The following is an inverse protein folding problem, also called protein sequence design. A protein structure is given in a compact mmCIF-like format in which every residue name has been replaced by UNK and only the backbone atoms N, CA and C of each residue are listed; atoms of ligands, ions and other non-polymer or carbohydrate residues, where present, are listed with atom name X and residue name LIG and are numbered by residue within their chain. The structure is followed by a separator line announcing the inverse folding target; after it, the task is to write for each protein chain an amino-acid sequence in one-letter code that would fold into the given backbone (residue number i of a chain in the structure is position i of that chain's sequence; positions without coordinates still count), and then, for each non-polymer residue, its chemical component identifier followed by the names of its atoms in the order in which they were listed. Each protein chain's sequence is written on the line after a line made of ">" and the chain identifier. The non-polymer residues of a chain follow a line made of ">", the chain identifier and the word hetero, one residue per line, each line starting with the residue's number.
data_IF_483976330905
#
_entry.id   IF_483976330905
#
_cell.length_a   1.000
_cell.length_b   1.000
_cell.length_c   1.000
_cell.angle_alpha   90.00
_cell.angle_beta   90.00
_cell.angle_gamma   90.00
#
_symmetry.space_group_name_H-M   'P 1'
#
loop_
_entity.id
_entity.type
_entity.pdbx_description
1 polymer ?
#
# COMPACT_ATOMS: atom_id res chain seq x y z
N UNK A 1 -6.89 18.34 -11.50
CA UNK A 1 -8.09 18.86 -9.93
C UNK A 1 -8.60 20.31 -10.59
N UNK A 2 -9.99 20.45 -10.28
CA UNK A 2 -10.25 21.98 -11.14
C UNK A 2 -10.16 22.49 -9.54
N UNK A 3 -9.97 23.97 -10.33
CA UNK A 3 -9.60 24.79 -8.66
C UNK A 3 -10.94 24.97 -7.75
N UNK A 4 -10.81 25.65 -6.95
CA UNK A 4 -12.12 25.49 -6.00
C UNK A 4 -12.97 26.71 -6.10
N UNK A 5 -14.19 26.51 -6.72
CA UNK A 5 -15.35 27.65 -6.47
C UNK A 5 -15.14 28.69 -5.38
N UNK A 6 -15.54 29.88 -5.79
CA UNK A 6 -15.61 30.93 -4.43
C UNK A 6 -16.31 30.66 -3.11
N UNK A 7 -17.95 29.93 -3.14
CA UNK A 7 -18.13 28.95 -2.38
C UNK A 7 -17.96 28.23 -1.69
N UNK A 8 -16.92 27.38 -1.89
CA UNK A 8 -16.23 26.35 -1.78
C UNK A 8 -14.78 27.12 -1.03
N UNK A 9 -14.41 27.59 -1.19
CA UNK A 9 -13.08 28.98 -0.47
C UNK A 9 -13.67 29.29 0.60
N UNK A 10 -15.26 30.24 0.72
CA UNK A 10 -15.17 30.93 1.67
C UNK A 10 -16.02 29.87 2.91
N UNK A 11 -16.50 28.36 2.51
CA UNK A 11 -16.46 27.16 3.12
C UNK A 11 -15.53 26.94 4.18
N UNK A 12 -13.78 26.79 2.98
CA UNK A 12 -12.91 25.69 3.79
C UNK A 12 -12.70 27.36 4.78
N UNK A 13 -12.61 28.66 4.72
CA UNK A 13 -12.13 29.75 5.50
C UNK A 13 -12.96 29.39 6.69
N UNK A 14 -14.44 29.27 6.27
CA UNK A 14 -14.98 28.86 7.65
C UNK A 14 -14.45 27.71 8.52
N UNK A 15 -14.78 26.66 8.09
CA UNK A 15 -13.85 25.24 8.54
C UNK A 15 -13.09 25.46 9.30
N UNK A 16 -11.84 26.24 8.59
CA UNK A 16 -10.49 26.07 9.70
C UNK A 16 -10.93 27.21 10.56
N UNK A 17 -11.18 28.00 11.17
CA UNK A 17 -11.77 29.00 11.86
C UNK A 17 -12.65 27.91 13.36
N UNK A 18 -13.62 27.11 12.89
CA UNK A 18 -14.18 26.61 14.35
C UNK A 18 -13.19 25.78 14.49
N UNK A 19 -13.35 25.86 16.63
CA UNK A 19 -12.71 25.09 17.43
C UNK A 19 -12.70 23.82 17.28
N UNK A 20 -11.71 22.99 17.52
CA UNK A 20 -12.03 21.54 17.50
C UNK A 20 -12.57 20.61 18.53
N UNK A 21 -13.03 21.44 19.50
CA UNK A 21 -13.90 21.36 20.35
C UNK A 21 -15.63 20.91 20.05
N UNK A 22 -15.81 21.74 18.65
CA UNK A 22 -17.22 21.83 17.94
C UNK A 22 -17.37 21.16 16.96
N UNK A 23 -16.66 19.96 16.57
CA UNK A 23 -16.08 18.62 15.91
C UNK A 23 -17.10 17.69 16.36
N UNK A 24 -18.06 17.43 15.58
CA UNK A 24 -18.96 15.61 16.15
C UNK A 24 -18.15 14.91 15.28
N UNK A 25 -17.64 13.93 16.27
CA UNK A 25 -16.93 12.87 16.14
C UNK A 25 -17.79 11.42 16.73
N UNK A 26 -19.44 11.51 16.90
CA UNK A 26 -19.83 10.52 17.39
C UNK A 26 -20.52 9.68 16.40
N UNK A 27 -20.35 9.38 15.47
CA UNK A 27 -20.04 8.43 14.41
C UNK A 27 -18.60 8.13 14.05
N UNK A 28 -17.53 8.27 14.62
CA UNK A 28 -16.42 8.23 14.57
C UNK A 28 -15.58 8.58 15.66
N UNK A 29 -15.68 6.99 16.62
CA UNK A 29 -14.93 7.36 18.38
C UNK A 29 -13.46 6.85 18.06
N UNK A 30 -13.23 7.67 18.74
CA UNK A 30 -12.03 7.51 18.99
C UNK A 30 -10.77 6.03 19.06
N UNK A 31 -10.46 5.61 18.30
CA UNK A 31 -9.37 4.07 18.49
C UNK A 31 -8.79 4.19 19.32
N UNK A 32 -8.95 3.62 21.15
CA UNK A 32 -8.16 3.73 21.96
C UNK A 32 -7.16 2.38 22.13
N UNK A 33 -8.06 0.90 21.64
CA UNK A 33 -7.08 -0.46 21.22
C UNK A 33 -6.73 -0.55 20.38
N UNK A 34 -5.28 -0.71 20.01
CA UNK A 34 -4.83 -1.34 18.82
C UNK A 34 -4.09 -2.51 18.45
N UNK A 35 -4.65 -3.50 19.88
CA UNK A 35 -4.33 -4.61 19.98
C UNK A 35 -4.62 -5.97 18.50
N UNK A 36 -5.36 -5.33 17.76
CA UNK A 36 -5.70 -5.66 16.30
C UNK A 36 -5.23 -5.41 15.38
N UNK A 37 -4.22 -4.07 15.45
CA UNK A 37 -4.14 -3.17 14.39
C UNK A 37 -2.95 -4.35 13.09
N UNK A 38 -3.31 -4.09 12.14
CA UNK A 38 -2.12 -5.23 10.86
C UNK A 38 -1.33 -3.59 10.32
N UNK A 39 -0.03 -3.65 11.12
CA UNK A 39 1.41 -3.21 10.39
C UNK A 39 1.53 -3.70 8.81
N UNK A 40 1.50 -2.93 8.22
CA UNK A 40 2.04 -2.83 6.98
C UNK A 40 0.74 -3.31 5.79
N UNK A 41 -0.60 -3.46 5.86
CA UNK A 41 -1.22 -3.80 5.52
C UNK A 41 -1.53 -3.32 3.93
N UNK A 42 -0.74 -1.97 3.82
CA UNK A 42 -0.94 -1.36 2.81
C UNK A 42 0.56 -1.58 2.39
N UNK A 43 1.75 -1.86 2.85
CA UNK A 43 2.65 -1.88 2.47
C UNK A 43 3.17 -2.56 0.79
N UNK A 44 3.00 -1.54 0.39
CA UNK A 44 4.23 -2.27 -1.50
C UNK A 44 5.12 -1.82 -1.80
N UNK A 45 6.24 -3.10 -1.86
CA UNK A 45 7.42 -2.91 -1.69
C UNK A 45 7.27 -2.21 -3.38
N UNK A 46 8.37 -1.04 -3.04
CA UNK A 46 9.01 -0.36 -4.64
C UNK A 46 9.93 -1.15 -5.52
N UNK A 47 9.25 -1.97 -6.59
CA UNK A 47 9.68 -2.92 -7.55
C UNK A 47 11.38 -2.23 -8.27
N UNK A 48 12.75 -2.47 -8.28
CA UNK A 48 13.40 -2.17 -9.09
C UNK A 48 13.55 -2.46 -10.35
N UNK A 49 13.60 -2.11 -11.17
CA UNK A 49 13.97 -2.22 -12.79
C UNK A 49 15.76 -2.81 -12.58
N UNK A 50 15.77 -4.29 -12.97
CA UNK A 50 17.39 -4.52 -12.50
C UNK A 50 17.64 -5.52 -13.60
N UNK A 51 18.29 -5.71 -14.37
CA UNK A 51 18.59 -7.23 -15.03
C UNK A 51 19.53 -7.93 -14.71
N UNK A 52 18.57 -9.20 -14.69
CA UNK A 52 18.79 -10.39 -14.11
C UNK A 52 18.63 -11.82 -15.05
N UNK A 53 19.58 -12.20 -15.43
CA UNK A 53 20.01 -13.25 -16.05
C UNK A 53 18.91 -14.72 -15.45
N UNK A 54 18.06 -15.28 -16.10
CA UNK A 54 17.43 -16.19 -15.61
C UNK A 54 17.26 -17.56 -16.83
N UNK A 55 17.80 -18.98 -16.31
CA UNK A 55 17.45 -19.70 -17.57
C UNK A 55 16.20 -20.00 -17.96
N UNK A 56 16.50 -20.23 -19.46
CA UNK A 56 15.36 -20.10 -19.88
C UNK A 56 14.33 -21.15 -19.72
N UNK A 57 14.30 -22.47 -19.35
CA UNK A 57 13.60 -23.21 -18.90
C UNK A 57 12.18 -22.61 -17.86
N UNK A 58 13.19 -22.21 -17.34
CA UNK A 58 12.53 -21.15 -15.37
C UNK A 58 11.73 -20.08 -16.51
N UNK A 59 12.14 -19.37 -17.34
CA UNK A 59 11.13 -18.39 -17.94
C UNK A 59 10.31 -18.76 -18.56
N UNK A 60 10.61 -20.16 -19.42
CA UNK A 60 9.49 -20.46 -20.13
C UNK A 60 8.26 -21.00 -19.39
N UNK A 61 8.59 -21.83 -18.38
CA UNK A 61 7.69 -22.07 -17.15
C UNK A 61 6.69 -21.10 -16.42
N UNK A 62 7.46 -20.01 -16.02
CA UNK A 62 6.99 -19.24 -15.55
C UNK A 62 5.99 -17.95 -16.58
N UNK A 63 6.17 -18.27 -17.71
CA UNK A 63 5.32 -17.63 -18.75
C UNK A 63 4.14 -18.34 -18.74
N UNK A 64 4.28 -20.16 -19.52
CA UNK A 64 3.10 -20.91 -19.49
C UNK A 64 2.10 -20.59 -18.31
N UNK A 65 2.16 -20.57 -17.15
CA UNK A 65 1.54 -19.98 -15.94
C UNK A 65 0.78 -18.93 -16.02
N UNK A 66 0.73 -18.08 -17.29
CA UNK A 66 0.40 -17.25 -17.87
C UNK A 66 0.73 -15.79 -18.06
N UNK A 67 -0.27 -14.28 -17.61
CA UNK A 67 -0.13 -13.49 -17.22
C UNK A 67 0.91 -13.11 -15.78
N UNK A 68 1.57 -11.71 -16.09
CA UNK A 68 2.49 -11.88 -14.96
C UNK A 68 3.41 -12.50 -14.19
N UNK A 69 4.20 -13.20 -15.43
CA UNK A 69 5.34 -13.84 -14.97
C UNK A 69 6.39 -13.35 -14.34
N UNK A 70 6.61 -12.25 -14.69
CA UNK A 70 7.57 -11.42 -13.56
C UNK A 70 6.87 -11.05 -11.95
N UNK A 71 5.63 -11.13 -11.95
CA UNK A 71 5.53 -10.75 -10.47
C UNK A 71 5.42 -12.16 -9.83
N UNK A 72 4.97 -13.39 -10.54
CA UNK A 72 5.55 -14.60 -9.80
C UNK A 72 6.84 -14.93 -9.63
N UNK A 73 7.89 -14.38 -10.64
CA UNK A 73 9.35 -14.49 -9.93
C UNK A 73 9.68 -13.86 -9.04
N UNK A 74 9.15 -12.65 -8.81
CA UNK A 74 9.30 -12.03 -7.53
C UNK A 74 8.94 -12.47 -6.19
N UNK A 75 7.67 -13.16 -6.58
CA UNK A 75 6.80 -13.28 -5.53
C UNK A 75 7.68 -15.03 -4.95
N UNK A 76 8.14 -15.64 -5.81
CA UNK A 76 8.86 -16.76 -5.67
C UNK A 76 10.39 -16.33 -4.58
N UNK A 77 11.04 -15.18 -5.01
CA UNK A 77 12.08 -14.92 -4.42
C UNK A 77 12.07 -13.98 -3.14
N UNK A 78 10.34 -13.52 -2.82
CA UNK A 78 10.15 -12.84 -1.32
C UNK A 78 9.62 -14.29 -0.48
N UNK A 79 9.17 -15.51 -0.73
CA UNK A 79 9.24 -16.60 0.08
C UNK A 79 10.63 -17.44 0.15
N UNK A 80 11.19 -17.74 -1.28
CA UNK A 80 12.34 -17.90 -0.93
C UNK A 80 13.58 -16.78 0.45
N UNK A 81 13.30 -15.83 0.01
CA UNK A 81 13.78 -14.76 1.65
C UNK A 81 13.58 -15.05 2.85
N UNK A 82 12.11 -15.08 2.65
CA UNK A 82 11.39 -14.86 4.48
C UNK A 82 11.35 -16.12 4.72
N UNK A 83 11.58 -17.82 4.06
CA UNK A 83 12.41 -18.96 4.51
C UNK A 83 13.39 -18.85 4.89
N UNK A 84 14.10 -18.41 4.59
CA UNK A 84 15.75 -18.37 4.75
C UNK A 84 16.52 -17.29 5.84
N UNK A 85 15.23 -16.07 6.34
CA UNK A 85 15.67 -15.80 6.84
C UNK A 85 14.78 -16.07 8.51
N UNK A 86 14.18 -16.42 8.56
CA UNK A 86 13.28 -17.08 9.81
C UNK A 86 14.75 -18.16 10.57
N UNK A 87 15.75 -18.99 9.83
CA UNK A 87 16.65 -19.67 10.24
C UNK A 87 17.78 -18.82 11.14
N UNK A 88 17.98 -17.48 11.21
CA UNK A 88 18.91 -17.01 12.31
C UNK A 88 18.10 -15.79 13.33
#
# INVERSE_FOLDING_TARGET
>A
MSKPDKKQREEVARLTKQPDSEIDTSDIPEVTDWAGAEMGKFYRPMKKQVTLRLDADMLEWFREQGGRYQTRINQALREYMDSHRKAR
#
